data_IF_749691073891
#
_entry.id   IF_749691073891
#
_cell.length_a   1.000
_cell.length_b   1.000
_cell.length_c   1.000
_cell.angle_alpha   90.00
_cell.angle_beta   90.00
_cell.angle_gamma   90.00
#
_symmetry.space_group_name_H-M   'P 1'
#
loop_
_entity.id
_entity.type
_entity.pdbx_description
1 polymer ?
#
# COMPACT_ATOMS: atom_id res chain seq x y z
N UNK A 1 26.45 -14.35 14.10
CA UNK A 1 27.58 -13.21 12.84
C UNK A 1 26.33 -12.72 11.50
N UNK A 2 25.04 -12.84 12.10
CA UNK A 2 24.34 -11.92 10.97
C UNK A 2 23.49 -10.58 11.68
N UNK A 3 23.93 -10.31 12.64
CA UNK A 3 23.34 -9.31 13.65
C UNK A 3 23.66 -7.61 13.50
N UNK A 4 25.57 -8.19 13.19
CA UNK A 4 26.67 -7.01 13.05
C UNK A 4 26.08 -6.09 11.72
N UNK A 5 25.80 -6.57 11.02
CA UNK A 5 25.32 -6.27 9.61
C UNK A 5 24.24 -5.24 9.57
N UNK A 6 22.41 -5.95 10.37
CA UNK A 6 21.58 -5.23 10.42
C UNK A 6 21.85 -3.92 11.24
N UNK A 7 23.05 -3.80 12.15
CA UNK A 7 23.12 -2.80 13.20
C UNK A 7 24.17 -1.71 12.21
N UNK A 8 24.80 -2.49 11.22
CA UNK A 8 25.47 -1.14 10.75
C UNK A 8 24.82 -0.35 9.23
N UNK A 9 24.07 -1.21 9.14
CA UNK A 9 22.84 -0.71 8.01
C UNK A 9 21.89 0.29 8.90
N UNK A 10 21.62 -0.38 10.07
CA UNK A 10 20.76 0.64 10.71
C UNK A 10 21.38 2.26 11.50
N UNK A 11 22.83 2.27 11.38
CA UNK A 11 23.73 3.37 11.67
C UNK A 11 24.24 4.07 10.15
N UNK A 12 23.72 3.50 9.12
CA UNK A 12 24.49 4.38 8.06
C UNK A 12 23.15 5.05 7.23
N UNK A 13 21.43 3.90 7.54
CA UNK A 13 21.15 5.09 6.77
C UNK A 13 20.01 6.09 7.54
N UNK A 14 20.95 6.20 8.63
CA UNK A 14 20.09 7.29 9.56
C UNK A 14 20.97 8.49 9.83
N UNK A 15 21.76 8.56 9.42
CA UNK A 15 22.53 10.24 8.87
C UNK A 15 21.26 11.16 9.40
N UNK A 16 21.17 11.94 10.54
CA UNK A 16 20.68 12.34 10.45
C UNK A 16 19.34 13.80 9.53
N UNK A 17 18.25 13.51 10.77
CA UNK A 17 17.20 14.40 10.17
C UNK A 17 16.72 15.42 9.29
N UNK A 18 17.18 15.17 8.45
CA UNK A 18 16.71 15.63 7.09
C UNK A 18 15.15 14.60 6.53
N UNK A 19 14.30 16.11 6.75
CA UNK A 19 12.75 14.38 6.20
C UNK A 19 13.01 14.01 4.81
N UNK A 20 12.79 12.44 5.27
CA UNK A 20 12.47 11.95 3.69
C UNK A 20 11.72 12.68 2.96
N UNK A 21 12.54 12.96 1.59
CA UNK A 21 11.53 13.55 0.39
C UNK A 21 11.28 12.25 -0.57
N UNK A 22 10.09 12.92 -0.69
CA UNK A 22 9.17 11.52 -1.99
C UNK A 22 9.63 12.54 -3.48
N UNK A 23 9.97 11.76 -4.11
CA UNK A 23 9.87 12.83 -5.25
C UNK A 23 8.88 11.78 -6.31
N UNK A 24 8.48 12.99 -7.06
CA UNK A 24 7.12 12.66 -8.11
C UNK A 24 7.37 11.16 -8.83
N UNK A 25 8.44 10.62 -9.12
CA UNK A 25 8.31 9.02 -9.72
C UNK A 25 8.92 8.20 -8.57
N UNK A 26 8.99 8.70 -6.96
CA UNK A 26 9.38 7.68 -5.82
C UNK A 26 7.93 6.43 -6.24
N UNK A 27 8.47 5.30 -5.82
CA UNK A 27 7.67 3.88 -5.93
C UNK A 27 7.03 3.95 -4.61
N UNK A 28 7.11 4.48 -3.47
CA UNK A 28 6.12 4.73 -2.10
C UNK A 28 5.09 5.46 -2.24
N UNK A 29 5.49 6.55 -2.75
CA UNK A 29 4.53 7.79 -3.40
C UNK A 29 3.45 7.18 -4.33
N UNK A 30 3.84 6.48 -5.17
CA UNK A 30 2.94 5.51 -6.47
C UNK A 30 1.90 4.89 -5.51
N UNK A 31 2.81 3.90 -4.88
CA UNK A 31 1.98 3.00 -3.79
C UNK A 31 1.12 3.95 -3.41
N UNK A 32 1.30 4.30 -2.40
CA UNK A 32 0.41 5.16 -1.25
C UNK A 32 -0.44 5.88 -1.91
N UNK A 33 -0.59 6.73 -3.09
CA UNK A 33 -1.09 6.83 -4.31
C UNK A 33 -2.02 6.02 -4.77
N UNK A 34 -1.99 4.70 -4.81
CA UNK A 34 -3.40 3.90 -5.18
C UNK A 34 -3.76 2.99 -4.22
N UNK A 35 -2.64 3.12 -2.69
CA UNK A 35 -3.68 2.62 -1.49
C UNK A 35 -5.11 3.59 -1.22
N UNK A 36 -4.52 4.95 -1.49
CA UNK A 36 -5.54 6.13 -1.34
C UNK A 36 -6.82 5.79 -2.00
N UNK A 37 -6.00 6.05 -3.47
CA UNK A 37 -7.28 5.86 -4.30
C UNK A 37 -8.48 4.43 -4.50
N UNK A 38 -8.10 3.64 -3.70
CA UNK A 38 -8.92 2.36 -3.41
C UNK A 38 -9.85 2.76 -2.86
N UNK A 39 -9.63 3.36 -1.62
CA UNK A 39 -10.40 3.49 -0.41
C UNK A 39 -11.17 4.66 -0.24
N UNK A 40 -10.55 5.76 -1.42
CA UNK A 40 -11.56 6.47 -1.43
C UNK A 40 -12.54 6.85 -2.95
N UNK A 41 -12.64 5.75 -3.63
CA UNK A 41 -13.44 5.14 -4.61
C UNK A 41 -14.97 5.78 -4.58
N UNK A 42 -15.50 5.46 -3.43
CA UNK A 42 -16.67 5.42 -3.64
C UNK A 42 -16.99 7.00 -2.32
N UNK A 43 -15.86 7.61 -1.58
CA UNK A 43 -16.18 8.89 -0.83
C UNK A 43 -15.06 8.54 0.00
N UNK A 44 -15.02 9.90 0.88
CA UNK A 44 -13.42 10.62 1.36
C UNK A 44 -13.37 9.32 2.44
N UNK A 45 -12.07 9.25 2.63
CA UNK A 45 -10.95 8.33 3.62
C UNK A 45 -11.96 8.84 4.83
N UNK A 46 -12.50 7.37 5.77
CA UNK A 46 -12.37 8.19 7.62
C UNK A 46 -11.23 7.97 8.35
N UNK A 47 -11.61 7.86 9.69
CA UNK A 47 -10.07 8.03 10.41
C UNK A 47 -9.71 6.38 10.98
N UNK A 48 -10.80 5.54 10.66
CA UNK A 48 -10.75 4.28 10.13
C UNK A 48 -9.56 3.34 9.47
N UNK A 49 -9.89 4.00 8.05
CA UNK A 49 -9.10 3.49 7.22
C UNK A 49 -7.89 4.48 7.11
N UNK A 50 -7.48 5.98 7.37
CA UNK A 50 -6.93 6.35 7.29
C UNK A 50 -5.77 5.27 8.44
N UNK A 51 -6.40 5.62 9.89
CA UNK A 51 -5.34 5.14 10.23
C UNK A 51 -4.21 3.19 10.05
N UNK A 52 -5.14 2.57 9.33
CA UNK A 52 -4.89 1.14 8.50
C UNK A 52 -3.85 1.14 7.32
N UNK A 53 -4.22 2.79 6.94
CA UNK A 53 -3.52 2.96 5.66
C UNK A 53 -2.08 3.68 6.42
N UNK A 54 -2.10 4.16 7.29
CA UNK A 54 -0.91 4.84 8.26
C UNK A 54 0.00 3.04 8.55
N UNK A 55 -0.54 2.76 9.23
CA UNK A 55 -0.34 1.00 9.99
C UNK A 55 0.58 0.48 8.91
N UNK A 56 -0.16 -0.05 7.88
CA UNK A 56 0.33 -0.76 6.41
C UNK A 56 1.12 0.05 5.91
N UNK A 57 1.67 1.50 5.26
CA UNK A 57 2.59 2.10 5.23
C UNK A 57 3.87 1.94 5.79
N UNK A 58 3.43 2.35 7.13
CA UNK A 58 4.84 2.21 8.01
C UNK A 58 5.24 0.89 8.62
N UNK A 59 4.51 -0.06 8.47
CA UNK A 59 5.02 -1.70 8.65
C UNK A 59 5.91 -2.04 7.36
N UNK A 60 5.02 -1.59 6.47
CA UNK A 60 5.91 -2.00 4.94
C UNK A 60 7.05 -1.29 5.03
N UNK A 61 7.26 -0.04 4.97
CA UNK A 61 8.57 0.46 4.34
C UNK A 61 9.35 0.72 5.34
N UNK A 62 8.87 0.63 7.00
CA UNK A 62 9.61 0.57 8.18
C UNK A 62 9.88 2.28 8.57
N UNK A 63 8.86 3.09 7.83
CA UNK A 63 8.88 4.00 8.45
C UNK A 63 8.87 4.90 9.62
N UNK A 64 9.08 6.31 9.88
CA UNK A 64 8.43 7.09 11.05
C UNK A 64 7.05 7.29 10.85
N UNK A 65 6.79 7.78 12.00
CA UNK A 65 5.27 8.57 12.29
C UNK A 65 5.13 9.16 10.99
N UNK A 66 5.73 10.26 11.56
CA UNK A 66 5.85 11.49 11.14
C UNK A 66 6.39 11.35 9.58
N UNK A 67 7.09 10.42 9.23
CA UNK A 67 7.40 10.21 7.23
C UNK A 67 6.07 9.34 6.82
N UNK A 68 5.49 8.81 7.51
CA UNK A 68 4.65 8.10 7.09
C UNK A 68 3.28 9.02 6.80
N UNK A 69 2.92 10.13 7.87
CA UNK A 69 2.21 11.30 7.45
C UNK A 69 2.61 11.66 6.34
N UNK A 70 3.72 12.50 6.11
CA UNK A 70 3.81 13.24 4.91
C UNK A 70 3.52 12.69 3.97
N UNK A 71 4.47 11.76 3.86
CA UNK A 71 3.93 10.13 2.80
C UNK A 71 2.58 10.49 2.08
N UNK A 72 1.67 9.83 3.31
CA UNK A 72 0.12 10.13 2.92
C UNK A 72 -0.28 11.56 2.79
N UNK A 73 0.37 12.54 3.04
CA UNK A 73 -0.39 14.12 2.49
C UNK A 73 0.05 14.39 1.24
N UNK A 74 1.35 14.06 0.94
CA UNK A 74 2.17 13.75 -0.51
C UNK A 74 1.01 12.80 -1.51
N UNK A 75 1.01 11.69 -0.98
CA UNK A 75 0.06 10.88 -2.08
C UNK A 75 -1.40 11.01 -2.18
N UNK A 76 -1.61 11.85 -1.55
CA UNK A 76 -3.72 12.10 -1.24
C UNK A 76 -3.59 13.50 -2.52
N UNK A 77 -2.74 14.14 -1.80
CA UNK A 77 -2.32 15.67 -3.41
C UNK A 77 -2.30 15.33 -4.51
N UNK A 78 -1.19 13.69 -4.46
CA UNK A 78 -1.50 13.19 -6.03
C UNK A 78 -2.40 12.70 -6.77
N UNK A 79 -3.19 11.96 -5.42
CA UNK A 79 -4.37 11.44 -6.09
C UNK A 79 -5.45 12.34 -6.65
N UNK A 80 -5.31 13.40 -5.72
CA UNK A 80 -6.21 14.61 -5.97
C UNK A 80 -6.00 15.40 -7.22
N UNK A 81 -4.84 15.36 -7.85
CA UNK A 81 -4.29 15.81 -8.66
C UNK A 81 -4.54 14.70 -10.52
N UNK A 82 -4.68 13.58 -10.13
CA UNK A 82 -4.22 12.85 -10.39
C UNK A 82 -5.33 12.63 -11.71
N UNK A 83 -5.29 12.27 -13.15
CA UNK A 83 -6.24 11.84 -14.13
C UNK A 83 -6.58 10.86 -14.43
N UNK A 84 -5.82 9.86 -14.03
CA UNK A 84 -6.05 8.27 -13.60
C UNK A 84 -4.83 7.59 -13.14
N UNK A 85 -5.33 6.34 -13.16
CA UNK A 85 -4.32 5.32 -12.79
C UNK A 85 -2.94 5.18 -12.94
N UNK A 86 -3.24 5.35 -14.50
CA UNK A 86 -2.08 4.81 -15.56
C UNK A 86 -0.54 5.73 -14.80
N UNK A 87 -0.63 7.40 -14.40
CA UNK A 87 0.62 8.13 -13.99
C UNK A 87 1.32 6.52 -12.35
N UNK A 88 0.61 6.72 -11.95
CA UNK A 88 1.24 5.57 -10.55
C UNK A 88 1.35 4.01 -11.00
N UNK A 89 0.74 3.81 -11.92
CA UNK A 89 1.16 2.42 -12.14
C UNK A 89 2.62 2.04 -13.58
N UNK A 90 2.46 2.89 -13.97
CA UNK A 90 3.50 3.61 -14.86
C UNK A 90 5.01 3.41 -14.37
N UNK A 91 4.90 4.40 -13.10
CA UNK A 91 6.13 4.20 -12.16
C UNK A 91 6.03 2.84 -11.47
N UNK A 92 5.30 2.30 -10.82
CA UNK A 92 5.41 1.24 -10.37
C UNK A 92 6.00 0.37 -11.49
N UNK A 93 5.43 -0.16 -12.35
CA UNK A 93 5.68 -1.32 -13.58
C UNK A 93 7.53 -0.84 -13.97
N UNK A 94 7.90 0.13 -13.93
CA UNK A 94 9.35 0.81 -14.29
C UNK A 94 10.56 0.10 -13.36
N UNK A 95 10.13 0.24 -11.68
CA UNK A 95 10.62 0.32 -10.57
C UNK A 95 10.66 -0.82 -9.75
N UNK A 96 9.50 -2.12 -10.24
CA UNK A 96 8.98 -3.06 -9.26
C UNK A 96 9.13 -4.31 -10.06
N UNK A 97 9.34 -5.56 -9.53
CA UNK A 97 9.50 -6.94 -9.74
C UNK A 97 8.11 -7.47 -9.99
N UNK A 98 8.11 -8.48 -10.30
CA UNK A 98 6.81 -9.38 -9.94
C UNK A 98 6.46 -9.86 -8.69
N UNK A 99 7.25 -9.95 -7.72
CA UNK A 99 6.77 -10.10 -6.12
C UNK A 99 6.55 -9.14 -5.69
N UNK A 100 6.99 -8.08 -5.84
CA UNK A 100 6.79 -6.69 -5.05
C UNK A 100 5.22 -5.88 -5.81
N UNK A 101 4.87 -6.32 -7.21
CA UNK A 101 3.48 -5.97 -8.00
C UNK A 101 2.81 -7.07 -7.22
N UNK A 102 2.98 -8.19 -7.13
CA UNK A 102 2.22 -9.30 -5.90
C UNK A 102 1.42 -8.32 -4.57
N UNK A 103 2.76 -7.86 -3.78
CA UNK A 103 2.67 -7.38 -2.40
C UNK A 103 1.75 -6.51 -2.66
N UNK A 104 2.10 -5.10 -3.43
CA UNK A 104 1.26 -4.20 -3.93
C UNK A 104 -0.42 -4.70 -4.16
N UNK A 105 -0.78 -5.53 -5.30
CA UNK A 105 -2.02 -5.82 -4.76
C UNK A 105 -2.56 -6.87 -3.68
N UNK A 106 -1.72 -7.56 -3.15
CA UNK A 106 -2.18 -7.88 -1.02
C UNK A 106 -2.30 -6.46 -0.67
N UNK A 107 -1.12 -6.07 -0.48
CA UNK A 107 -1.70 -4.73 0.37
C UNK A 107 -3.06 -3.77 -0.02
N UNK A 108 -3.30 -3.65 -1.04
CA UNK A 108 -4.45 -2.99 -1.47
C UNK A 108 -6.27 -3.97 -1.28
N UNK A 109 -5.68 -5.78 -1.16
CA UNK A 109 -6.72 -6.22 -0.66
C UNK A 109 -7.08 -6.13 0.84
N UNK A 110 -5.48 -6.26 1.57
CA UNK A 110 -5.93 -6.03 3.31
C UNK A 110 -6.60 -4.32 3.61
N UNK A 111 -6.15 -3.29 2.74
CA UNK A 111 -6.89 -2.38 3.50
C UNK A 111 -8.23 -2.66 2.47
N UNK A 112 -8.99 -3.31 1.65
CA UNK A 112 -10.35 -2.98 1.42
C UNK A 112 -10.72 -3.89 2.09
N UNK A 113 -10.31 -5.15 2.41
CA UNK A 113 -11.23 -6.42 3.23
C UNK A 113 -10.96 -5.55 4.70
N UNK A 114 -10.83 -4.65 5.47
CA UNK A 114 -10.59 -4.19 6.68
C UNK A 114 -11.64 -4.38 7.44
N UNK A 115 -13.18 -4.09 7.06
CA UNK A 115 -14.25 -4.03 7.51
C UNK A 115 -15.00 -4.87 7.95
N UNK A 116 -14.14 -6.27 7.15
CA UNK A 116 -14.85 -7.17 6.78
C UNK A 116 -15.52 -7.04 5.10
N UNK A 117 -16.09 -6.25 4.50
CA UNK A 117 -16.92 -6.07 3.27
C UNK A 117 -16.01 -5.58 2.16
N UNK A 118 -16.33 -5.92 0.96
CA UNK A 118 -15.72 -5.21 -0.56
C UNK A 118 -16.77 -4.87 -1.10
N UNK A 119 -16.85 -3.39 -1.60
CA UNK A 119 -17.54 -2.71 -2.17
C UNK A 119 -17.07 -2.82 -3.35
N UNK A 120 -18.12 -2.83 -4.59
CA UNK A 120 -18.06 -3.24 -5.90
C UNK A 120 -16.92 -2.15 -6.63
N UNK A 121 -17.06 -0.65 -6.11
CA UNK A 121 -16.11 0.01 -7.07
C UNK A 121 -14.91 -0.17 -6.21
N UNK A 122 -14.09 -0.60 -5.14
CA UNK A 122 -12.84 -1.31 -4.41
C UNK A 122 -12.37 -2.08 -5.31
N UNK A 123 -13.29 -3.87 -5.51
CA UNK A 123 -12.69 -4.40 -6.00
C UNK A 123 -12.64 -4.18 -7.91
N UNK A 124 -13.44 -3.60 -8.24
CA UNK A 124 -13.31 -3.11 -9.21
C UNK A 124 -11.61 -2.22 -9.91
N UNK A 125 -11.23 -1.74 -8.44
CA UNK A 125 -10.05 -0.51 -8.61
C UNK A 125 -9.02 -1.83 -8.31
N UNK A 126 -9.03 -2.08 -7.94
CA UNK A 126 -7.81 -3.27 -7.22
C UNK A 126 -7.82 -4.22 -8.69
N UNK A 127 -9.10 -4.72 -9.30
CA UNK A 127 -8.98 -5.44 -10.52
C UNK A 127 -8.28 -4.88 -11.61
N UNK A 128 -8.68 -3.27 -11.69
CA UNK A 128 -7.98 -2.88 -12.69
C UNK A 128 -6.29 -2.39 -12.48
N UNK A 129 -6.19 -1.99 -11.13
CA UNK A 129 -4.51 -1.37 -11.02
C UNK A 129 -3.55 -3.12 -11.12
N UNK A 130 -4.51 -4.25 -10.91
CA UNK A 130 -3.89 -5.43 -11.02
C UNK A 130 -3.67 -5.58 -12.62
N UNK A 131 -4.65 -5.17 -13.08
CA UNK A 131 -4.27 -5.64 -15.44
C UNK A 131 -3.49 -4.46 -15.59
N UNK A 132 -3.55 -3.17 -14.88
CA UNK A 132 -2.21 -2.47 -15.46
C UNK A 132 -0.85 -2.90 -15.16
N UNK A 133 -0.97 -2.76 -13.50
CA UNK A 133 0.48 -3.68 -13.27
C UNK A 133 0.88 -5.16 -13.94
N UNK A 134 0.13 -5.93 -14.80
CA UNK A 134 0.47 -6.86 -15.37
C UNK A 134 0.38 -8.27 -14.15
N UNK A 135 -0.10 -8.07 -13.39
CA UNK A 135 -0.75 -9.44 -12.35
C UNK A 135 -2.07 -10.17 -13.54
N UNK A 136 -1.78 -11.22 -12.88
CA UNK A 136 -2.47 -12.41 -13.59
C UNK A 136 -3.77 -12.62 -13.00
N UNK A 137 -5.01 -12.70 -13.95
CA UNK A 137 -6.12 -12.70 -13.53
C UNK A 137 -6.08 -14.17 -12.20
N UNK A 138 -5.26 -15.04 -12.31
CA UNK A 138 -5.24 -16.32 -11.89
C UNK A 138 -4.58 -15.41 -10.15
N UNK A 139 -3.48 -14.99 -10.23
CA UNK A 139 -3.16 -14.58 -9.47
C UNK A 139 -3.49 -13.57 -8.42
N UNK A 140 -4.01 -12.83 -8.98
CA UNK A 140 -5.25 -11.66 -8.19
C UNK A 140 -6.51 -12.74 -7.53
N UNK A 141 -6.97 -13.48 -7.58
CA UNK A 141 -7.53 -14.60 -7.19
C UNK A 141 -7.26 -15.21 -6.46
N UNK A 142 -6.12 -15.55 -6.80
CA UNK A 142 -5.14 -16.02 -5.54
C UNK A 142 -4.69 -15.53 -3.83
N UNK A 143 -4.56 -14.23 -4.14
CA UNK A 143 -4.00 -13.31 -3.44
C UNK A 143 -5.04 -12.54 -2.23
N UNK A 144 -6.55 -12.27 -3.48
CA UNK A 144 -8.12 -12.37 -2.53
C UNK A 144 -8.16 -13.10 -1.51
N UNK A 145 -8.35 -14.14 -2.09
CA UNK A 145 -8.42 -15.66 -1.06
C UNK A 145 -7.26 -15.34 0.20
N UNK A 146 -6.15 -15.56 -0.37
CA UNK A 146 -4.75 -15.79 1.03
C UNK A 146 -5.43 -14.56 2.08
N UNK A 147 -6.22 -12.94 1.17
CA UNK A 147 -6.16 -11.97 2.55
C UNK A 147 -7.50 -12.32 3.33
N UNK A 148 -8.57 -12.34 2.47
CA UNK A 148 -10.00 -13.27 3.37
C UNK A 148 -9.68 -14.34 3.97
N UNK A 149 -8.96 -15.17 3.92
CA UNK A 149 -8.73 -16.49 4.90
C UNK A 149 -7.65 -15.67 5.89
N UNK A 150 -7.02 -14.92 5.79
CA UNK A 150 -6.03 -14.21 6.83
C UNK A 150 -6.94 -13.38 7.93
N UNK A 151 -7.84 -12.70 7.13
CA UNK A 151 -8.90 -11.78 8.10
C UNK A 151 -9.97 -12.41 8.75
N UNK A 152 -10.32 -13.51 8.15
CA UNK A 152 -11.45 -14.60 8.77
C UNK A 152 -10.95 -15.09 9.90
N UNK A 153 -9.66 -15.52 9.90
CA UNK A 153 -8.56 -16.03 11.17
C UNK A 153 -8.95 -15.17 12.30
N UNK A 154 -8.40 -14.05 11.75
CA UNK A 154 -8.07 -12.76 12.84
C UNK A 154 -9.18 -12.29 13.53
N UNK A 155 -10.49 -12.30 12.83
CA UNK A 155 -12.26 -12.18 14.02
C UNK A 155 -12.09 -13.38 14.75
N UNK A 156 -11.83 -14.35 14.44
CA UNK A 156 -12.11 -15.65 15.19
C UNK A 156 -11.24 -15.31 16.39
N UNK A 157 -10.01 -14.78 16.58
CA UNK A 157 -9.23 -15.19 17.57
C UNK A 157 -9.13 -13.82 18.64
N UNK A 158 -10.26 -12.73 17.93
CA UNK A 158 -10.34 -11.31 19.11
C UNK A 158 -12.18 -12.32 19.66
N UNK A 159 -12.64 -12.94 19.62
CA UNK A 159 -13.97 -13.32 19.91
C UNK A 159 -13.33 -14.65 21.04
N UNK A 160 -12.35 -14.87 21.08
CA UNK A 160 -12.20 -16.21 21.80
C UNK A 160 -10.95 -15.38 23.30
#
# INVERSE_FOLDING_TARGET
MLSSLKRFIKEVTFGESEGLTFADDDQRLAVAALLIHVISVDGDMDEAEHKKLTDTLRDHYALTREDTEELIRLATDRDNEAVDLYGFTSVLKRKTDEAERHAIIEMMWRLVYADGHVHEFEDNTVWRVAELLGVSSRDRIALRQKVAQEQDLEGDKQQS
#
